data_IF_908762942759
#
_entry.id   IF_908762942759
#
_cell.length_a   1.000
_cell.length_b   1.000
_cell.length_c   1.000
_cell.angle_alpha   90.00
_cell.angle_beta   90.00
_cell.angle_gamma   90.00
#
_symmetry.space_group_name_H-M   'P 1'
#
loop_
_entity.id
_entity.type
_entity.pdbx_description
1 polymer ?
#
# COMPACT_ATOMS: atom_id res chain seq x y z
N UNK A 1 -15.23 -9.50 7.47
CA UNK A 1 -15.43 -8.23 7.26
C UNK A 1 -14.10 -7.46 7.37
N UNK A 2 -13.28 -6.95 6.27
CA UNK A 2 -12.30 -5.80 6.35
C UNK A 2 -13.03 -4.75 7.07
N UNK A 3 -12.92 -4.87 8.44
CA UNK A 3 -12.88 -3.30 8.97
C UNK A 3 -12.01 -2.82 9.09
N UNK A 4 -12.51 -1.23 8.62
CA UNK A 4 -11.94 0.01 8.60
C UNK A 4 -10.69 -0.21 10.27
N UNK A 5 -9.37 -0.33 9.67
CA UNK A 5 -8.45 -0.73 10.91
C UNK A 5 -8.14 0.66 11.05
N UNK A 6 -8.53 1.95 10.70
CA UNK A 6 -8.18 3.45 11.40
C UNK A 6 -9.36 4.54 11.51
N UNK A 7 -10.29 3.73 11.21
CA UNK A 7 -11.51 4.78 10.52
C UNK A 7 -11.33 5.88 9.67
N UNK A 8 -10.74 5.44 8.51
CA UNK A 8 -10.56 6.65 7.46
C UNK A 8 -12.13 6.42 6.51
N UNK A 9 -12.73 7.41 6.30
CA UNK A 9 -13.68 7.73 5.42
C UNK A 9 -13.47 6.29 3.98
N UNK A 10 -14.57 6.07 3.56
CA UNK A 10 -14.75 5.09 2.74
C UNK A 10 -13.81 3.86 2.88
N UNK A 11 -12.67 3.81 3.92
CA UNK A 11 -11.51 2.80 4.21
C UNK A 11 -10.53 3.00 3.40
N UNK A 12 -10.27 4.40 2.57
CA UNK A 12 -8.86 4.80 1.96
C UNK A 12 -7.90 4.62 2.63
N UNK A 13 -7.05 4.03 1.99
CA UNK A 13 -5.77 3.27 2.90
C UNK A 13 -4.39 4.28 2.09
N UNK A 14 -4.80 5.12 0.76
CA UNK A 14 -3.73 6.00 0.16
C UNK A 14 -4.48 6.77 -0.71
N UNK A 15 -3.56 7.70 -1.44
CA UNK A 15 -4.20 8.69 -2.42
C UNK A 15 -2.89 8.47 -3.49
N UNK A 16 -3.23 9.20 -4.56
CA UNK A 16 -2.21 10.02 -5.32
C UNK A 16 -2.68 11.36 -5.84
N UNK A 17 -1.58 12.13 -6.59
CA UNK A 17 -2.20 13.18 -7.07
C UNK A 17 -2.23 12.93 -8.36
N UNK A 18 -2.83 14.31 -9.29
CA UNK A 18 -3.84 13.99 -10.56
C UNK A 18 -3.08 13.27 -11.56
N UNK A 19 -1.09 13.63 -11.51
CA UNK A 19 -0.16 13.04 -12.12
C UNK A 19 -0.16 11.73 -11.71
N UNK A 20 -0.57 11.49 -10.97
CA UNK A 20 -0.54 9.86 -10.90
C UNK A 20 1.35 9.89 -10.68
N UNK A 21 2.10 10.58 -10.12
CA UNK A 21 3.73 10.56 -9.92
C UNK A 21 4.13 10.45 -8.56
N UNK A 22 2.98 10.74 -7.43
CA UNK A 22 3.40 11.00 -6.37
C UNK A 22 2.10 10.36 -5.04
N UNK A 23 2.65 9.19 -4.38
CA UNK A 23 1.61 8.52 -3.82
C UNK A 23 1.53 8.45 -2.26
N UNK A 24 1.17 8.64 -1.57
CA UNK A 24 0.65 8.59 0.24
C UNK A 24 -0.08 7.70 0.28
N UNK A 25 0.58 6.77 1.06
CA UNK A 25 -0.08 5.18 1.93
C UNK A 25 0.00 5.23 2.71
N UNK A 26 -0.76 4.78 3.46
CA UNK A 26 -0.69 4.39 5.15
C UNK A 26 -0.24 3.04 5.05
N UNK A 27 -0.55 1.67 4.27
CA UNK A 27 0.31 0.66 4.22
C UNK A 27 1.85 0.79 4.38
N UNK A 28 2.60 -0.56 5.03
CA UNK A 28 3.90 -0.35 4.87
C UNK A 28 4.34 -1.37 4.12
N UNK A 29 4.11 -0.99 2.17
CA UNK A 29 4.45 -2.05 1.29
C UNK A 29 6.10 -2.76 1.48
N UNK A 30 6.64 -1.84 2.15
CA UNK A 30 8.14 -2.05 1.64
C UNK A 30 8.51 -2.76 3.41
N UNK A 31 7.29 -3.29 4.33
CA UNK A 31 7.68 -4.72 5.44
C UNK A 31 7.34 -5.74 4.84
N UNK A 32 6.41 -5.87 3.82
CA UNK A 32 5.50 -7.22 2.88
C UNK A 32 6.69 -7.79 1.88
N UNK A 33 7.82 -7.25 2.22
CA UNK A 33 8.45 -7.82 0.62
C UNK A 33 9.00 -9.34 0.78
N UNK A 34 9.39 -9.62 2.21
CA UNK A 34 9.82 -10.67 2.26
C UNK A 34 8.93 -12.29 2.76
N UNK A 35 9.23 -13.25 2.73
CA UNK A 35 7.90 -14.21 3.50
C UNK A 35 8.29 -14.53 4.89
N UNK A 36 9.57 -14.39 5.38
CA UNK A 36 9.59 -14.35 6.91
C UNK A 36 9.28 -13.13 7.88
N UNK A 37 8.73 -12.23 7.09
CA UNK A 37 7.64 -11.22 7.64
C UNK A 37 6.22 -11.16 7.53
N UNK A 38 5.68 -12.42 6.69
CA UNK A 38 4.27 -12.72 6.48
C UNK A 38 4.08 -12.34 5.60
N UNK A 39 4.35 -12.08 4.66
CA UNK A 39 4.55 -11.43 3.23
C UNK A 39 4.92 -11.04 2.28
N UNK A 40 4.46 -11.32 1.44
CA UNK A 40 5.48 -10.83 -0.19
C UNK A 40 4.93 -9.70 -1.19
N UNK A 41 3.24 -9.70 -0.93
CA UNK A 41 2.45 -8.79 -1.67
C UNK A 41 3.35 -7.12 -1.90
N UNK A 42 4.19 -6.76 -0.84
CA UNK A 42 4.55 -5.50 -1.30
C UNK A 42 5.34 -5.62 -2.43
N UNK A 43 6.15 -6.64 -2.82
CA UNK A 43 6.81 -6.73 -3.79
C UNK A 43 6.12 -6.46 -5.53
N UNK A 44 5.03 -6.98 -5.67
CA UNK A 44 4.09 -6.62 -6.68
C UNK A 44 3.65 -4.99 -6.83
N UNK A 45 3.08 -4.54 -5.56
CA UNK A 45 2.64 -2.94 -5.49
C UNK A 45 4.36 -1.95 -5.69
N UNK A 46 5.56 -2.27 -5.26
CA UNK A 46 6.26 -1.64 -5.44
C UNK A 46 7.11 -1.64 -6.61
N UNK A 47 6.94 -3.07 -7.28
CA UNK A 47 7.28 -3.51 -9.01
C UNK A 47 6.43 -1.96 -9.89
N UNK A 48 5.23 -2.35 -9.21
CA UNK A 48 4.20 -1.22 -9.96
C UNK A 48 4.84 0.47 -10.52
N UNK A 49 5.66 0.29 -9.58
CA UNK A 49 6.20 1.71 -9.26
C UNK A 49 7.93 1.36 -10.67
N UNK A 50 8.35 0.74 -10.47
CA UNK A 50 9.74 0.81 -11.57
C UNK A 50 9.15 0.25 -13.01
N UNK A 51 9.76 0.83 -13.98
CA UNK A 51 9.44 0.96 -15.20
C UNK A 51 10.43 -0.15 -15.47
#
# INVERSE_FOLDING_TARGET
EVTNMNGSVSNIAGICNKERNVFGLMPHPERAIEEILGSTDGVNMLKGLLK
#
